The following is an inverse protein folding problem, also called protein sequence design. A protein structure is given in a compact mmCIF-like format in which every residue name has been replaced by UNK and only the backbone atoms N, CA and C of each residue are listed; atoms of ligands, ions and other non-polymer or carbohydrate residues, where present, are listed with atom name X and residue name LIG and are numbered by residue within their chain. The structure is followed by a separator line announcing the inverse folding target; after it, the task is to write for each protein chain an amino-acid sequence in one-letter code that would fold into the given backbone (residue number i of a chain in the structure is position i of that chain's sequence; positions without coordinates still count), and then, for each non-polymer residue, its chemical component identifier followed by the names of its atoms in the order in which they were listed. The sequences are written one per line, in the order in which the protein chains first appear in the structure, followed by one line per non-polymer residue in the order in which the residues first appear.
data_IF_923247483478
#
_entry.id   IF_923247483478
#
_cell.length_a   1.000
_cell.length_b   1.000
_cell.length_c   1.000
_cell.angle_alpha   90.00
_cell.angle_beta   90.00
_cell.angle_gamma   90.00
#
_symmetry.space_group_name_H-M   'P 1'
#
loop_
_entity.id
_entity.type
_entity.pdbx_description
1 polymer ?
#
# COMPACT_ATOMS: atom_id res chain seq x y z
N UNK A 1 40.88 -46.53 78.72
CA UNK A 1 41.40 -45.57 77.49
C UNK A 1 40.87 -46.22 76.40
N UNK A 2 40.67 -45.39 75.15
CA UNK A 2 40.49 -44.05 74.73
C UNK A 2 38.83 -44.25 74.20
N UNK A 3 38.87 -42.13 74.36
CA UNK A 3 37.51 -41.62 73.65
C UNK A 3 37.47 -41.79 72.71
N UNK A 4 36.48 -42.12 71.50
CA UNK A 4 36.62 -41.84 70.18
C UNK A 4 36.27 -40.12 70.34
N UNK A 5 36.69 -39.50 69.91
CA UNK A 5 36.62 -38.27 69.96
C UNK A 5 36.22 -38.09 67.58
N UNK A 6 34.55 -37.89 67.91
CA UNK A 6 34.13 -37.21 66.49
C UNK A 6 34.97 -36.06 66.12
N UNK A 7 35.60 -35.65 65.25
CA UNK A 7 36.29 -35.11 64.88
C UNK A 7 35.39 -33.94 64.21
N UNK A 8 35.03 -32.31 64.29
CA UNK A 8 33.51 -31.79 63.79
C UNK A 8 34.70 -31.42 62.22
N UNK A 9 33.57 -31.92 60.90
CA UNK A 9 34.30 -31.74 59.48
C UNK A 9 34.14 -30.15 59.36
N UNK A 10 35.13 -29.40 59.22
CA UNK A 10 36.17 -28.47 59.36
C UNK A 10 35.33 -27.55 57.92
N UNK A 11 34.36 -26.74 58.15
CA UNK A 11 33.62 -25.84 57.13
C UNK A 11 35.08 -25.06 56.38
N UNK A 12 35.37 -25.96 55.19
CA UNK A 12 36.26 -25.50 54.42
C UNK A 12 35.71 -24.05 53.59
N UNK A 13 35.91 -23.04 54.22
CA UNK A 13 35.90 -21.64 53.77
C UNK A 13 36.37 -21.72 52.00
N UNK A 14 34.89 -22.11 51.23
CA UNK A 14 35.50 -22.15 49.86
C UNK A 14 35.58 -20.65 49.21
N UNK A 15 36.89 -19.74 49.22
CA UNK A 15 37.42 -18.74 48.83
C UNK A 15 36.25 -18.74 47.40
N UNK A 16 35.60 -17.52 47.30
CA UNK A 16 34.55 -17.24 46.31
C UNK A 16 35.23 -16.34 45.06
N UNK A 17 36.36 -15.15 45.99
CA UNK A 17 37.21 -14.29 45.27
C UNK A 17 37.44 -14.31 43.83
N UNK A 18 37.40 -15.77 43.44
CA UNK A 18 38.00 -15.91 42.23
C UNK A 18 36.87 -16.11 40.66
N UNK A 19 35.45 -15.74 41.23
CA UNK A 19 34.79 -15.22 40.13
C UNK A 19 34.44 -14.15 39.70
N UNK A 20 34.85 -14.08 38.27
CA UNK A 20 34.68 -13.39 37.49
C UNK A 20 33.19 -12.58 38.03
N UNK A 21 33.66 -11.53 38.33
CA UNK A 21 32.18 -10.56 38.84
C UNK A 21 31.32 -9.98 37.22
N UNK A 22 30.10 -9.93 36.75
CA UNK A 22 29.09 -8.97 36.03
C UNK A 22 30.47 -8.69 35.27
N UNK A 23 30.94 -9.32 34.01
CA UNK A 23 32.18 -8.87 32.67
C UNK A 23 31.80 -8.62 31.96
N UNK A 24 31.12 -7.49 31.71
CA UNK A 24 30.23 -7.11 30.69
C UNK A 24 30.47 -5.69 30.52
N UNK A 25 30.28 -5.01 29.34
CA UNK A 25 30.00 -3.53 28.92
C UNK A 25 28.44 -2.70 29.58
N UNK A 26 29.18 -2.19 30.55
CA UNK A 26 27.34 -1.66 31.58
C UNK A 26 26.51 -0.79 30.44
N UNK A 27 25.69 -1.05 30.40
CA UNK A 27 24.32 -0.49 29.83
C UNK A 27 24.44 1.04 30.21
N UNK A 28 24.59 2.04 28.84
CA UNK A 28 24.99 3.36 29.18
C UNK A 28 23.15 3.16 29.66
N UNK A 29 22.98 4.23 30.43
CA UNK A 29 21.72 4.79 30.85
C UNK A 29 21.30 6.09 29.99
N UNK A 30 20.20 5.65 29.34
CA UNK A 30 19.79 7.02 28.61
C UNK A 30 18.90 7.49 29.19
N UNK A 31 18.85 8.74 29.38
CA UNK A 31 17.83 10.16 29.61
C UNK A 31 16.95 9.99 28.77
N UNK A 32 15.70 9.34 28.49
CA UNK A 32 14.56 9.29 27.82
C UNK A 32 13.63 10.41 28.05
N UNK A 33 13.49 11.23 28.90
CA UNK A 33 12.37 12.16 28.83
C UNK A 33 13.05 13.49 27.61
N UNK A 34 14.81 13.53 27.56
CA UNK A 34 15.07 14.23 26.46
C UNK A 34 14.50 13.57 24.98
N UNK A 35 13.64 13.32 24.96
CA UNK A 35 12.64 12.56 23.93
C UNK A 35 11.69 13.56 23.38
N UNK A 36 10.76 14.23 24.69
CA UNK A 36 9.78 14.59 24.79
C UNK A 36 10.54 15.79 24.16
N UNK A 37 11.57 16.60 24.77
CA UNK A 37 11.76 17.91 24.19
C UNK A 37 11.96 17.99 22.26
N UNK A 38 12.50 16.66 22.04
CA UNK A 38 12.69 17.40 20.27
C UNK A 38 11.67 17.52 19.29
N UNK A 39 11.81 17.79 18.07
CA UNK A 39 10.68 18.36 17.60
C UNK A 39 10.19 17.04 17.09
N UNK A 40 8.93 16.31 16.27
CA UNK A 40 8.60 15.18 15.72
C UNK A 40 8.84 15.17 14.35
N UNK A 41 9.65 16.17 13.49
CA UNK A 41 10.19 15.92 12.36
C UNK A 41 11.70 15.51 12.39
N UNK A 42 12.33 15.98 13.77
CA UNK A 42 13.56 15.22 13.79
C UNK A 42 13.63 13.53 14.37
N UNK A 43 12.37 13.16 14.92
CA UNK A 43 12.06 12.07 15.16
C UNK A 43 11.55 10.82 14.03
N UNK A 44 11.52 11.18 12.56
CA UNK A 44 11.39 10.34 12.06
C UNK A 44 11.64 9.10 11.47
N UNK A 45 13.23 8.90 11.71
CA UNK A 45 13.74 7.59 11.56
C UNK A 45 14.92 7.20 12.75
N UNK A 46 15.11 5.83 13.30
CA UNK A 46 15.74 5.62 14.03
C UNK A 46 17.36 6.43 13.87
N UNK A 47 18.16 7.09 12.63
CA UNK A 47 19.22 7.77 12.75
C UNK A 47 18.75 9.28 13.47
N UNK A 48 17.85 10.21 12.75
CA UNK A 48 17.30 11.33 13.11
C UNK A 48 17.29 11.53 14.35
N UNK A 49 16.17 10.67 14.72
CA UNK A 49 16.30 10.58 16.74
C UNK A 49 17.36 10.45 16.94
N UNK A 50 18.56 9.72 17.15
CA UNK A 50 19.77 9.00 17.21
C UNK A 50 20.70 10.20 17.32
N UNK A 51 20.81 11.00 15.87
CA UNK A 51 20.91 12.35 16.14
C UNK A 51 20.83 13.48 16.67
N UNK A 52 19.69 13.67 17.21
CA UNK A 52 18.66 14.93 17.75
C UNK A 52 19.16 14.26 19.70
N UNK A 53 19.33 13.07 20.06
CA UNK A 53 19.82 12.88 21.20
C UNK A 53 20.72 12.49 21.68
N UNK A 54 22.20 12.83 20.16
CA UNK A 54 23.44 12.30 20.38
C UNK A 54 23.72 11.11 20.83
N UNK A 55 23.32 9.95 20.56
CA UNK A 55 23.80 8.43 21.03
C UNK A 55 23.97 7.98 19.72
N UNK A 56 24.24 6.37 20.07
CA UNK A 56 24.07 5.35 19.15
C UNK A 56 22.75 4.82 17.97
N UNK A 57 22.85 5.19 17.19
CA UNK A 57 21.65 4.57 16.06
C UNK A 57 21.25 3.01 16.64
N UNK A 58 21.98 2.08 17.23
CA UNK A 58 21.85 0.84 17.62
C UNK A 58 21.42 0.71 19.37
N UNK A 59 21.93 2.08 19.74
CA UNK A 59 20.99 2.53 21.50
C UNK A 59 19.49 2.73 20.65
N UNK A 60 19.30 3.48 20.24
CA UNK A 60 17.61 3.81 19.58
C UNK A 60 17.18 2.38 19.53
N UNK A 61 17.90 1.46 18.70
CA UNK A 61 17.17 0.67 18.29
C UNK A 61 16.78 -0.69 19.02
N UNK A 62 17.89 -0.50 20.01
CA UNK A 62 17.84 -1.38 21.19
C UNK A 62 16.97 -1.09 22.57
N UNK A 63 16.70 0.08 21.90
CA UNK A 63 15.03 1.20 22.64
C UNK A 63 14.03 0.57 22.02
N UNK A 64 13.59 0.76 21.01
CA UNK A 64 12.69 0.40 20.24
C UNK A 64 12.53 -1.47 20.63
N UNK A 65 13.57 -2.29 20.80
CA UNK A 65 13.35 -3.69 20.82
C UNK A 65 12.92 -3.59 22.87
N UNK A 66 13.47 -3.30 23.60
CA UNK A 66 13.07 -2.89 24.56
C UNK A 66 12.01 -2.52 25.06
N UNK A 67 10.85 -1.67 23.97
CA UNK A 67 9.59 -1.00 24.15
C UNK A 67 9.60 -0.09 24.81
N UNK A 68 11.32 0.85 25.11
CA UNK A 68 11.07 2.05 25.34
C UNK A 68 10.19 2.98 25.06
N UNK A 69 10.52 2.80 23.54
CA UNK A 69 10.33 3.89 22.63
C UNK A 69 9.07 3.00 21.43
N UNK A 70 8.24 3.43 20.96
CA UNK A 70 7.45 2.91 19.97
C UNK A 70 7.29 3.70 18.74
N UNK A 71 7.24 3.46 17.62
CA UNK A 71 6.78 3.65 16.13
C UNK A 71 5.79 3.80 16.02
N UNK A 72 5.37 5.78 16.06
CA UNK A 72 3.65 5.41 15.53
C UNK A 72 3.55 5.91 14.30
N UNK A 73 3.03 5.26 13.65
CA UNK A 73 1.93 5.90 12.69
C UNK A 73 0.85 6.38 12.15
N UNK A 74 0.44 7.11 11.41
CA UNK A 74 -0.72 7.70 11.38
C UNK A 74 -1.70 6.76 10.82
N UNK A 75 -2.98 6.49 11.39
CA UNK A 75 -4.09 5.68 11.15
C UNK A 75 -5.00 6.34 10.24
N UNK A 76 -4.69 7.51 10.23
CA UNK A 76 -5.97 8.67 9.20
C UNK A 76 -4.73 8.36 7.88
N UNK A 77 -5.45 7.44 7.38
CA UNK A 77 -5.42 7.61 5.35
C UNK A 77 -4.03 7.55 5.11
N UNK A 78 -3.24 6.64 5.57
CA UNK A 78 -1.34 7.00 5.47
C UNK A 78 -1.20 7.22 4.09
N UNK A 79 -1.42 6.38 2.69
CA UNK A 79 -0.64 6.76 1.71
C UNK A 79 -1.16 7.85 1.04
N UNK A 80 -1.89 8.79 1.65
CA UNK A 80 -2.43 10.14 0.79
C UNK A 80 -1.83 10.76 0.75
N UNK A 81 -0.87 11.54 1.84
CA UNK A 81 -0.34 12.35 1.82
C UNK A 81 1.04 12.36 2.17
N UNK A 82 2.22 13.22 1.86
CA UNK A 82 3.42 12.71 2.70
C UNK A 82 3.41 12.60 4.18
N UNK A 83 2.64 13.85 4.46
CA UNK A 83 2.41 14.01 5.94
C UNK A 83 1.77 13.20 6.47
N UNK A 84 0.84 12.07 5.85
CA UNK A 84 0.02 10.85 6.48
C UNK A 84 1.21 9.57 6.57
N UNK A 85 1.88 9.78 5.86
CA UNK A 85 2.95 8.70 5.58
C UNK A 85 4.15 8.58 6.27
N UNK A 86 4.02 10.17 7.40
CA UNK A 86 5.17 10.03 8.35
C UNK A 86 5.08 9.45 9.44
N UNK A 87 6.11 8.74 10.00
CA UNK A 87 6.19 8.03 11.20
C UNK A 87 6.33 8.40 11.96
N UNK A 88 6.48 8.65 13.39
CA UNK A 88 7.65 8.81 14.77
C UNK A 88 7.86 8.05 15.12
N UNK A 89 8.77 8.03 16.00
CA UNK A 89 9.86 7.34 17.27
C UNK A 89 9.30 8.15 18.55
N UNK A 90 8.37 7.90 19.80
CA UNK A 90 8.02 8.39 20.57
C UNK A 90 8.29 7.18 21.68
N UNK A 91 7.76 8.06 22.79
CA UNK A 91 7.81 7.35 24.25
C UNK A 91 6.68 6.22 24.33
N UNK A 92 6.43 5.77 25.61
CA UNK A 92 5.56 4.95 25.39
C UNK A 92 4.04 5.57 25.88
N UNK A 93 4.81 5.97 26.40
CA UNK A 93 3.49 7.10 27.37
C UNK A 93 3.49 8.34 27.49
N UNK A 94 4.32 9.09 26.08
CA UNK A 94 3.94 9.92 25.30
C UNK A 94 2.49 10.21 24.84
N UNK A 95 1.20 11.28 25.06
CA UNK A 95 0.45 10.98 24.11
C UNK A 95 0.43 11.25 22.74
N UNK A 96 -0.65 10.49 21.99
CA UNK A 96 -0.30 10.51 20.08
C UNK A 96 -0.49 12.22 19.79
N UNK A 97 0.17 12.42 19.16
CA UNK A 97 0.59 14.01 18.29
C UNK A 97 -0.92 13.85 17.60
N UNK A 98 -2.04 15.09 17.82
CA UNK A 98 -2.98 15.83 16.45
C UNK A 98 -2.86 15.77 15.73
N UNK A 99 -3.45 14.76 14.54
CA UNK A 99 -3.19 14.83 13.25
C UNK A 99 -4.74 15.29 12.79
N UNK A 100 -4.41 16.36 12.06
CA UNK A 100 -5.74 16.96 11.21
C UNK A 100 -5.30 16.27 9.74
N UNK A 101 -6.94 15.42 9.24
CA UNK A 101 -6.24 14.80 7.79
C UNK A 101 -7.72 15.69 7.12
N UNK A 102 -7.51 16.54 5.88
CA UNK A 102 -8.57 16.99 5.37
C UNK A 102 -9.89 15.79 4.75
N UNK A 103 -11.21 16.02 4.60
CA UNK A 103 -12.21 15.11 4.28
C UNK A 103 -11.80 14.66 2.57
N UNK A 104 -11.88 13.20 2.55
CA UNK A 104 -11.51 12.89 1.02
C UNK A 104 -12.67 12.67 -0.08
N UNK A 105 -13.82 13.22 0.75
CA UNK A 105 -15.41 14.01 -0.23
C UNK A 105 -15.22 14.50 -1.30
N UNK A 106 -14.17 15.15 -1.80
CA UNK A 106 -13.98 16.41 -2.11
C UNK A 106 -12.56 15.84 -3.62
N UNK A 107 -12.30 14.18 -2.75
CA UNK A 107 -11.44 13.21 -4.38
C UNK A 107 -11.83 12.54 -5.10
N UNK A 108 -12.08 13.04 -6.43
CA UNK A 108 -13.46 12.06 -7.66
C UNK A 108 -12.27 10.51 -7.24
N UNK A 109 -13.37 9.78 -7.44
CA UNK A 109 -13.32 8.44 -7.28
C UNK A 109 -14.26 8.57 -9.28
N UNK A 110 -13.21 7.75 -9.67
CA UNK A 110 -12.72 7.20 -10.75
C UNK A 110 -13.29 5.42 -10.98
N UNK A 111 -13.78 5.05 -11.73
CA UNK A 111 -13.73 3.47 -11.89
C UNK A 111 -13.78 3.58 -13.46
N UNK A 112 -13.05 2.06 -13.37
CA UNK A 112 -12.15 1.51 -14.92
C UNK A 112 -12.99 0.55 -15.46
N UNK A 113 -13.03 0.64 -16.41
CA UNK A 113 -13.49 -0.98 -17.34
C UNK A 113 -12.03 -1.52 -18.05
N UNK A 114 -11.69 -2.50 -17.58
CA UNK A 114 -10.09 -3.22 -17.69
C UNK A 114 -10.62 -4.18 -18.83
N UNK A 115 -10.22 -4.20 -20.18
CA UNK A 115 -10.08 -5.47 -20.69
C UNK A 115 -8.61 -5.83 -20.66
N UNK A 116 -8.48 -6.86 -20.63
CA UNK A 116 -7.52 -7.96 -20.53
C UNK A 116 -7.56 -9.12 -21.33
N UNK A 117 -6.68 -9.98 -22.03
CA UNK A 117 -6.54 -11.71 -22.37
C UNK A 117 -5.42 -11.93 -22.04
N UNK A 118 -5.63 -13.50 -22.07
CA UNK A 118 -4.47 -14.33 -22.00
C UNK A 118 -2.65 -13.71 -21.95
N UNK A 119 -1.52 -13.54 -21.71
CA UNK A 119 -0.45 -13.10 -22.68
C UNK A 119 -0.20 -14.26 -23.19
N UNK A 120 0.58 -14.16 -24.30
CA UNK A 120 1.15 -15.17 -25.46
C UNK A 120 2.35 -15.22 -25.60
N UNK A 121 3.43 -16.36 -25.28
CA UNK A 121 4.44 -16.21 -25.71
C UNK A 121 5.45 -17.16 -26.50
N UNK A 122 6.11 -17.34 -27.12
CA UNK A 122 6.62 -18.20 -28.49
C UNK A 122 7.60 -19.37 -27.61
N UNK A 123 8.10 -19.96 -28.26
CA UNK A 123 8.67 -21.25 -27.49
C UNK A 123 9.48 -20.88 -27.17
N UNK A 124 10.29 -19.77 -27.69
CA UNK A 124 11.63 -19.38 -26.80
C UNK A 124 11.51 -18.51 -25.40
N UNK A 125 10.54 -18.23 -25.17
CA UNK A 125 9.73 -17.41 -24.19
C UNK A 125 9.61 -15.36 -24.20
N UNK A 126 9.42 -15.31 -25.48
CA UNK A 126 9.33 -14.29 -26.15
C UNK A 126 8.06 -13.24 -26.44
N UNK A 127 7.56 -12.51 -25.86
CA UNK A 127 6.08 -12.07 -25.53
C UNK A 127 5.82 -11.49 -27.20
N UNK A 128 4.73 -12.92 -28.07
CA UNK A 128 4.24 -12.51 -29.12
C UNK A 128 2.58 -11.56 -28.75
N UNK A 129 2.10 -11.79 -27.55
CA UNK A 129 0.92 -10.73 -27.50
C UNK A 129 0.78 -10.48 -25.41
N UNK A 130 1.08 -9.67 -25.47
CA UNK A 130 0.52 -9.14 -23.99
C UNK A 130 -0.45 -9.14 -23.05
N UNK A 131 -1.57 -9.56 -23.90
CA UNK A 131 -2.72 -9.69 -23.52
C UNK A 131 -3.53 -7.97 -23.05
N UNK A 132 -2.57 -6.95 -23.11
CA UNK A 132 -3.68 -5.79 -22.34
C UNK A 132 -3.70 -5.06 -23.59
N UNK A 133 -5.10 -5.27 -23.93
CA UNK A 133 -6.27 -4.66 -24.73
C UNK A 133 -6.56 -3.30 -24.16
N UNK A 134 -7.20 -3.02 -22.60
CA UNK A 134 -7.21 -1.47 -22.40
C UNK A 134 -7.71 -1.07 -21.07
N UNK A 135 -7.61 0.01 -20.66
CA UNK A 135 -8.08 0.67 -19.40
C UNK A 135 -9.36 2.07 -19.68
N UNK A 136 -10.34 1.60 -19.40
CA UNK A 136 -11.15 2.46 -19.83
C UNK A 136 -11.72 3.92 -18.85
N UNK A 137 -11.20 4.50 -18.70
CA UNK A 137 -12.28 5.12 -17.42
C UNK A 137 -13.79 5.71 -17.58
N UNK A 138 -14.34 5.17 -16.70
CA UNK A 138 -16.10 5.38 -16.47
C UNK A 138 -16.63 6.80 -16.38
N UNK A 139 -16.03 8.38 -17.22
CA UNK A 139 -16.04 9.13 -17.15
C UNK A 139 -17.09 10.12 -17.86
N UNK A 140 -17.61 11.42 -18.35
CA UNK A 140 -18.26 12.07 -18.57
C UNK A 140 -17.29 12.84 -19.19
N UNK A 141 -17.39 14.12 -19.84
CA UNK A 141 -17.00 15.87 -20.70
C UNK A 141 -18.00 16.20 -20.10
N UNK A 142 -18.01 17.24 -19.05
CA UNK A 142 -19.04 18.43 -18.70
C UNK A 142 -18.46 19.43 -18.92
N UNK A 143 -19.05 20.77 -19.54
CA UNK A 143 -18.82 22.04 -18.84
C UNK A 143 -18.81 22.57 -17.87
N UNK A 144 -17.48 22.98 -17.20
CA UNK A 144 -17.94 23.94 -16.09
C UNK A 144 -18.81 24.92 -16.03
N UNK A 145 -19.60 25.01 -14.91
CA UNK A 145 -20.45 25.72 -14.52
C UNK A 145 -20.60 26.69 -13.92
N UNK A 146 -19.17 26.84 -13.21
CA UNK A 146 -18.65 28.04 -12.73
C UNK A 146 -17.50 28.46 -12.87
N UNK A 147 -17.03 29.48 -13.32
CA UNK A 147 -16.17 30.24 -13.18
C UNK A 147 -14.98 29.92 -11.87
N UNK A 148 -13.78 29.65 -11.55
CA UNK A 148 -12.47 29.75 -10.26
C UNK A 148 -11.32 30.29 -10.83
N UNK A 149 -10.84 30.63 -10.14
CA UNK A 149 -9.38 31.45 -10.06
C UNK A 149 -8.86 30.09 -11.33
N UNK A 150 -8.70 29.03 -11.30
CA UNK A 150 -8.24 28.10 -12.16
C UNK A 150 -8.46 27.48 -13.55
N UNK A 151 -10.05 27.85 -13.56
CA UNK A 151 -10.62 27.64 -15.11
C UNK A 151 -12.13 28.82 -15.13
N UNK A 152 -11.97 29.05 -16.35
CA UNK A 152 -13.32 29.66 -16.96
C UNK A 152 -14.02 28.93 -16.90
N UNK A 153 -15.59 29.56 -16.51
CA UNK A 153 -17.00 29.02 -16.98
C UNK A 153 -16.89 28.12 -18.51
N UNK A 154 -17.49 26.82 -18.88
CA UNK A 154 -17.70 26.43 -20.40
C UNK A 154 -16.32 25.90 -20.76
N UNK A 155 -15.30 25.76 -19.73
CA UNK A 155 -14.24 24.39 -20.17
C UNK A 155 -14.98 23.08 -19.57
N UNK A 156 -14.65 21.99 -20.52
CA UNK A 156 -14.59 20.80 -20.33
C UNK A 156 -13.86 20.11 -19.15
N UNK A 157 -14.97 19.89 -18.46
CA UNK A 157 -14.35 19.18 -16.65
C UNK A 157 -14.57 17.33 -16.96
N UNK A 158 -13.70 16.59 -16.93
CA UNK A 158 -13.82 14.96 -17.02
C UNK A 158 -14.51 14.82 -15.50
N UNK A 159 -15.83 14.06 -15.15
CA UNK A 159 -16.47 13.84 -14.24
C UNK A 159 -16.96 12.49 -13.93
N UNK A 160 -16.47 11.68 -12.87
CA UNK A 160 -16.59 10.22 -12.67
C UNK A 160 -17.98 9.93 -13.06
N UNK A 161 -18.66 8.82 -13.82
CA UNK A 161 -20.37 8.81 -13.81
C UNK A 161 -20.73 8.25 -12.08
N UNK A 162 -21.63 8.81 -11.90
CA UNK A 162 -22.24 8.52 -10.64
C UNK A 162 -22.70 7.01 -10.24
N UNK A 163 -23.79 7.17 -11.61
CA UNK A 163 -24.14 5.38 -11.57
C UNK A 163 -24.07 4.75 -12.86
N UNK A 164 -23.49 4.06 -12.77
CA UNK A 164 -22.97 2.95 -14.10
C UNK A 164 -24.55 2.24 -14.20
N UNK A 165 -24.87 1.98 -15.20
CA UNK A 165 -25.83 1.29 -15.34
C UNK A 165 -25.41 0.00 -16.72
N UNK A 166 -26.38 -0.90 -17.03
CA UNK A 166 -26.18 -1.99 -17.61
C UNK A 166 -26.23 -1.35 -19.06
N UNK A 167 -26.31 -0.04 -19.64
CA UNK A 167 -26.47 0.53 -20.87
C UNK A 167 -25.05 1.75 -21.05
N UNK A 168 -24.47 2.35 -19.84
CA UNK A 168 -23.39 2.73 -20.10
C UNK A 168 -22.14 1.58 -20.06
N UNK A 169 -22.39 0.80 -19.60
CA UNK A 169 -21.56 -0.64 -19.58
C UNK A 169 -21.41 -0.89 -21.17
N UNK A 170 -22.57 -1.19 -21.64
CA UNK A 170 -22.63 -1.99 -23.02
C UNK A 170 -22.27 -0.63 -24.20
N UNK A 171 -22.78 0.43 -23.74
CA UNK A 171 -21.50 1.25 -24.76
C UNK A 171 -20.21 1.64 -24.60
N UNK A 172 -19.49 1.44 -23.80
CA UNK A 172 -18.12 1.19 -23.48
C UNK A 172 -17.64 -0.12 -23.98
N UNK A 173 -18.30 -1.28 -23.87
CA UNK A 173 -17.81 -2.55 -24.31
C UNK A 173 -17.98 -2.45 -25.65
N UNK A 174 -19.31 -1.57 -26.42
CA UNK A 174 -19.24 -1.47 -27.92
C UNK A 174 -18.35 -0.42 -29.21
N UNK A 175 -18.32 0.67 -27.89
CA UNK A 175 -17.75 1.74 -28.38
C UNK A 175 -16.11 2.02 -28.16
N UNK A 176 -15.79 1.54 -27.33
CA UNK A 176 -14.07 1.23 -26.68
C UNK A 176 -13.53 0.18 -26.97
N UNK A 177 -14.00 -1.10 -26.41
CA UNK A 177 -13.69 -2.88 -25.96
C UNK A 177 -13.13 -3.27 -27.64
N UNK A 178 -14.52 -3.60 -28.00
CA UNK A 178 -14.85 -3.91 -29.05
C UNK A 178 -13.64 -3.76 -30.51
N UNK A 179 -13.60 -1.98 -30.51
CA UNK A 179 -12.59 -1.56 -31.27
C UNK A 179 -10.61 -1.48 -30.95
N UNK A 180 -10.68 -1.76 -29.61
CA UNK A 180 -9.41 -1.90 -28.87
C UNK A 180 -8.88 -3.68 -28.86
N UNK A 181 -9.77 -4.86 -28.50
CA UNK A 181 -9.73 -5.75 -29.56
C UNK A 181 -9.65 -6.19 -30.57
N UNK A 182 -10.20 -5.29 -31.82
CA UNK A 182 -9.98 -5.62 -33.38
C UNK A 182 -8.47 -5.29 -33.65
N UNK A 183 -8.21 -3.93 -32.57
CA UNK A 183 -6.78 -3.35 -33.25
C UNK A 183 -5.73 -4.31 -32.65
N UNK A 184 -5.74 -4.87 -31.53
CA UNK A 184 -5.09 -5.57 -31.17
C UNK A 184 -4.78 -7.02 -30.72
N UNK A 185 -5.94 -7.22 -31.50
CA UNK A 185 -6.10 -8.94 -31.83
C UNK A 185 -4.63 -9.64 -32.34
N UNK A 186 -4.11 -10.79 -31.84
CA UNK A 186 -3.11 -11.26 -32.96
C UNK A 186 -3.75 -11.71 -34.27
N UNK A 187 -3.20 -11.71 -35.64
CA UNK A 187 -3.59 -11.90 -36.53
C UNK A 187 -3.35 -13.36 -37.11
N UNK A 188 -3.21 -13.88 -35.99
CA UNK A 188 -2.86 -15.46 -36.07
C UNK A 188 -4.42 -16.50 -35.81
N UNK A 189 -4.57 -15.51 -34.94
CA UNK A 189 -6.38 -16.03 -34.11
C UNK A 189 -7.21 -15.63 -35.05
N UNK A 190 -7.11 -15.03 -36.38
CA UNK A 190 -8.32 -14.40 -36.80
C UNK A 190 -8.96 -15.43 -37.54
N UNK A 191 -10.31 -15.27 -36.70
CA UNK A 191 -11.44 -16.16 -37.38
C UNK A 191 -11.66 -17.20 -36.23
N UNK A 192 -10.94 -17.23 -35.29
CA UNK A 192 -11.08 -18.53 -34.00
C UNK A 192 -11.76 -16.96 -33.26
N UNK A 193 -13.24 -18.11 -32.26
CA UNK A 193 -14.12 -17.56 -31.16
C UNK A 193 -12.96 -16.67 -30.07
N UNK A 194 -13.60 -15.44 -29.81
CA UNK A 194 -12.93 -14.42 -28.93
C UNK A 194 -14.20 -14.74 -27.73
N UNK A 195 -14.06 -15.65 -26.63
CA UNK A 195 -14.92 -15.27 -25.24
C UNK A 195 -14.52 -14.19 -24.49
N UNK A 196 -15.45 -13.17 -24.26
CA UNK A 196 -15.77 -12.16 -23.07
C UNK A 196 -15.98 -12.83 -22.06
N UNK A 197 -15.57 -12.82 -21.41
CA UNK A 197 -15.58 -13.13 -19.62
C UNK A 197 -16.21 -11.65 -18.75
N UNK A 198 -16.90 -11.31 -17.89
CA UNK A 198 -17.27 -10.35 -17.47
C UNK A 198 -17.33 -11.04 -15.65
N UNK A 199 -17.38 -9.77 -15.05
CA UNK A 199 -16.87 -10.66 -13.71
C UNK A 199 -18.97 -10.36 -12.94
N UNK A 200 -19.03 -10.65 -11.70
CA UNK A 200 -20.27 -10.76 -11.13
C UNK A 200 -21.08 -9.59 -10.75
N UNK A 201 -20.65 -8.51 -11.67
CA UNK A 201 -20.75 -6.98 -10.98
C UNK A 201 -22.46 -7.02 -11.56
N UNK A 202 -23.48 -6.17 -11.56
CA UNK A 202 -24.88 -6.23 -11.27
C UNK A 202 -24.85 -5.34 -12.71
N UNK A 203 -24.09 -4.69 -13.13
CA UNK A 203 -24.06 -4.05 -14.32
C UNK A 203 -23.72 -4.44 -15.49
N UNK A 204 -23.68 -5.61 -15.91
CA UNK A 204 -23.51 -6.43 -17.32
C UNK A 204 -24.60 -6.81 -17.57
N UNK A 205 -23.96 -6.78 -19.45
CA UNK A 205 -25.06 -7.15 -20.29
C UNK A 205 -25.19 -8.20 -20.59
N UNK A 206 -26.38 -8.38 -20.34
CA UNK A 206 -26.86 -10.15 -20.92
C UNK A 206 -25.83 -10.47 -22.08
N UNK A 207 -25.40 -12.25 -21.84
CA UNK A 207 -25.22 -13.01 -23.06
C UNK A 207 -25.43 -12.61 -24.22
N UNK A 208 -26.97 -12.70 -25.04
CA UNK A 208 -27.68 -12.37 -25.56
C UNK A 208 -28.07 -10.87 -26.27
N UNK A 209 -27.39 -9.81 -25.65
CA UNK A 209 -27.32 -8.59 -25.63
C UNK A 209 -27.29 -8.13 -27.19
N UNK A 210 -28.41 -8.15 -27.68
CA UNK A 210 -28.74 -7.62 -29.59
C UNK A 210 -27.63 -6.63 -30.26
N UNK A 211 -27.81 -5.49 -29.39
CA UNK A 211 -26.67 -4.84 -29.80
C UNK A 211 -25.32 -4.82 -29.93
N UNK A 212 -24.87 -5.38 -28.93
CA UNK A 212 -23.38 -6.34 -28.96
C UNK A 212 -23.00 -7.14 -29.74
N UNK A 213 -23.73 -7.86 -30.00
CA UNK A 213 -23.99 -8.98 -30.75
C UNK A 213 -23.92 -8.97 -32.01
N UNK A 214 -24.54 -7.65 -32.64
CA UNK A 214 -24.40 -7.17 -33.78
C UNK A 214 -23.38 -6.80 -34.58
N UNK A 215 -22.56 -5.72 -33.63
CA UNK A 215 -21.57 -4.81 -33.57
C UNK A 215 -19.99 -6.00 -33.46
N UNK A 216 -20.03 -7.06 -32.56
CA UNK A 216 -19.19 -8.18 -31.99
C UNK A 216 -18.90 -8.70 -33.67
N UNK A 217 -20.17 -9.36 -34.30
CA UNK A 217 -20.16 -9.97 -35.27
C UNK A 217 -19.77 -9.41 -36.61
N UNK A 218 -19.23 -7.78 -36.21
CA UNK A 218 -18.84 -7.22 -37.55
C UNK A 218 -17.03 -7.58 -37.89
N UNK A 219 -16.76 -7.34 -39.06
CA UNK A 219 -15.28 -7.25 -39.56
C UNK A 219 -14.79 -8.29 -39.72
N UNK A 220 -15.60 -9.66 -39.63
CA UNK A 220 -15.28 -11.15 -39.92
C UNK A 220 -14.60 -11.64 -38.42
N UNK A 221 -14.75 -11.03 -37.35
CA UNK A 221 -14.55 -11.44 -35.81
C UNK A 221 -16.17 -12.00 -35.36
N UNK A 222 -15.94 -12.97 -34.68
CA UNK A 222 -16.65 -13.71 -33.51
C UNK A 222 -16.64 -13.59 -32.08
N UNK A 223 -17.06 -12.86 -31.41
CA UNK A 223 -16.99 -12.39 -30.47
C UNK A 223 -17.78 -12.57 -29.23
#
# INVERSE_FOLDING_TARGET
MGSSSSQPISNVVVDVSHRKGNCGRKRVQVDLDKVRDIPLNQRSTLCSLACALKIGKNTVHRLLKSRMIRRHSNAIKPILKEENMRNYYMLVDEEDPIRSCKSKNFIAKVMFLVALARPRFDAQGRELFSGKIGIFPLVTKEPTKRTSVNRAAGTLETKPIASINKEVIRSYLIQKVLPAIKEKWPREDMGCPIFIQQDNARTHIDLDDEEFCRVASEDGFDI
#
